data_IF_837269726710
#
_entry.id   IF_837269726710
#
_cell.length_a   1.000
_cell.length_b   1.000
_cell.length_c   1.000
_cell.angle_alpha   90.00
_cell.angle_beta   90.00
_cell.angle_gamma   90.00
#
_symmetry.space_group_name_H-M   'P 1'
#
loop_
_entity.id
_entity.type
_entity.pdbx_description
1 polymer ?
#
# COMPACT_ATOMS: atom_id res chain seq x y z
N UNK A 1 37.38 -45.73 14.72
CA UNK A 1 36.33 -44.86 14.32
C UNK A 1 35.61 -43.63 13.52
N UNK A 2 35.15 -44.19 12.72
CA UNK A 2 34.90 -43.40 11.49
C UNK A 2 33.65 -42.42 11.31
N UNK A 3 33.84 -41.13 11.78
CA UNK A 3 32.34 -40.63 11.73
C UNK A 3 32.70 -39.84 9.76
N UNK A 4 31.82 -39.82 8.97
CA UNK A 4 31.18 -39.11 8.02
C UNK A 4 30.16 -38.16 8.41
N UNK A 5 29.81 -37.09 8.37
CA UNK A 5 28.69 -36.77 8.78
C UNK A 5 28.97 -34.90 8.59
N UNK A 6 29.24 -34.22 7.51
CA UNK A 6 29.49 -33.20 6.60
C UNK A 6 28.91 -32.97 5.04
N UNK A 7 27.83 -34.13 5.16
CA UNK A 7 27.16 -33.91 3.56
C UNK A 7 25.28 -33.16 3.86
N UNK A 8 25.08 -32.53 4.77
CA UNK A 8 23.60 -31.86 4.61
C UNK A 8 23.62 -30.76 4.97
N UNK A 9 24.53 -29.76 4.72
CA UNK A 9 24.12 -28.58 4.52
C UNK A 9 24.03 -27.43 2.96
N UNK A 10 24.15 -28.45 2.35
CA UNK A 10 24.49 -27.88 0.87
C UNK A 10 23.16 -28.51 -0.11
N UNK A 11 21.84 -28.56 0.20
CA UNK A 11 20.88 -28.86 -0.32
C UNK A 11 19.90 -27.50 -0.23
N UNK A 12 20.35 -26.53 0.34
CA UNK A 12 18.98 -25.49 0.67
C UNK A 12 19.06 -24.28 -0.24
N UNK A 13 20.03 -24.12 -1.35
CA UNK A 13 20.61 -23.15 -2.28
C UNK A 13 20.21 -23.20 -3.76
N UNK A 14 19.66 -24.52 -4.29
CA UNK A 14 19.22 -25.04 -5.72
C UNK A 14 17.61 -24.65 -5.60
N UNK A 15 16.98 -23.80 -5.15
CA UNK A 15 15.78 -23.53 -5.37
C UNK A 15 15.68 -22.88 -7.04
N UNK A 16 15.18 -23.71 -7.70
CA UNK A 16 15.23 -23.08 -9.07
C UNK A 16 14.72 -21.31 -8.92
N UNK A 17 14.94 -20.49 -9.87
CA UNK A 17 14.34 -19.43 -9.68
C UNK A 17 12.95 -19.20 -10.56
N UNK A 18 12.04 -19.45 -10.04
CA UNK A 18 10.82 -19.45 -10.37
C UNK A 18 10.89 -17.96 -10.83
N UNK A 19 10.97 -17.89 -12.51
CA UNK A 19 10.70 -17.50 -13.02
C UNK A 19 9.49 -16.68 -12.78
N UNK A 20 8.67 -15.70 -12.12
CA UNK A 20 7.62 -15.71 -12.04
C UNK A 20 6.84 -14.56 -13.55
N UNK A 21 6.62 -15.16 -14.33
CA UNK A 21 5.94 -14.63 -16.12
C UNK A 21 4.49 -13.63 -15.10
N UNK A 22 4.96 -12.19 -15.58
CA UNK A 22 4.19 -11.47 -15.63
C UNK A 22 3.36 -12.27 -17.16
N UNK A 23 2.15 -12.47 -16.80
CA UNK A 23 0.88 -12.41 -17.70
C UNK A 23 0.63 -11.38 -18.20
N UNK A 24 1.34 -10.95 -19.26
CA UNK A 24 0.80 -9.88 -20.16
C UNK A 24 0.08 -10.32 -20.86
N UNK A 25 -1.08 -9.91 -21.58
CA UNK A 25 -1.38 -10.09 -22.80
C UNK A 25 -2.09 -9.14 -23.70
N UNK A 26 -2.18 -8.72 -24.84
CA UNK A 26 -2.85 -7.58 -25.35
C UNK A 26 -4.18 -8.47 -26.12
N UNK A 27 -5.18 -7.83 -26.05
CA UNK A 27 -6.48 -7.66 -26.45
C UNK A 27 -7.11 -6.38 -27.34
N UNK A 28 -6.49 -6.34 -28.71
CA UNK A 28 -6.87 -5.38 -29.47
C UNK A 28 -5.76 -4.24 -28.81
N UNK A 29 -6.64 -3.07 -28.53
CA UNK A 29 -6.05 -2.11 -28.22
C UNK A 29 -5.53 -1.77 -26.23
N UNK A 30 -6.32 -2.71 -25.82
CA UNK A 30 -5.75 -2.89 -24.30
C UNK A 30 -4.87 -4.46 -23.88
N UNK A 31 -4.40 -3.50 -22.74
CA UNK A 31 -3.45 -4.21 -21.97
C UNK A 31 -4.14 -5.48 -20.76
N UNK A 32 -3.64 -6.37 -20.71
CA UNK A 32 -4.43 -7.39 -19.39
C UNK A 32 -3.03 -7.60 -18.73
N UNK A 33 -3.15 -7.49 -17.78
CA UNK A 33 -2.00 -7.57 -16.91
C UNK A 33 -2.29 -8.14 -15.42
N UNK A 34 -1.86 -9.37 -14.85
CA UNK A 34 -1.45 -9.97 -14.04
C UNK A 34 -0.19 -9.58 -13.11
N UNK A 35 -0.36 -8.58 -11.43
CA UNK A 35 0.35 -8.23 -11.19
C UNK A 35 0.58 -8.55 -9.92
N UNK A 36 1.50 -8.38 -8.73
CA UNK A 36 1.70 -8.21 -7.36
C UNK A 36 1.96 -6.52 -7.47
N UNK A 37 2.20 -5.80 -8.35
CA UNK A 37 1.54 -4.42 -8.20
C UNK A 37 0.44 -3.94 -8.65
N UNK A 38 -0.42 -3.60 -8.35
CA UNK A 38 -1.83 -2.54 -9.25
C UNK A 38 -0.97 -1.71 -10.17
N UNK A 39 -1.79 -1.56 -11.22
CA UNK A 39 -1.57 -0.28 -12.16
C UNK A 39 -2.02 1.37 -11.54
N UNK A 40 -2.45 1.51 -10.30
CA UNK A 40 -2.57 2.62 -9.95
C UNK A 40 -1.62 2.97 -8.96
N UNK A 41 -0.94 3.82 -9.72
CA UNK A 41 0.64 3.81 -8.91
C UNK A 41 0.37 5.37 -7.27
N UNK A 42 -0.24 6.06 -7.78
CA UNK A 42 -0.31 7.10 -6.58
C UNK A 42 -1.13 6.62 -5.87
N UNK A 43 -2.43 5.55 -6.02
CA UNK A 43 -2.51 4.91 -4.76
C UNK A 43 -2.25 4.31 -3.44
N UNK A 44 -1.10 3.83 -4.15
CA UNK A 44 0.29 3.08 -3.33
C UNK A 44 0.59 3.44 -2.26
N UNK A 45 0.66 5.08 -2.07
CA UNK A 45 1.10 5.42 -0.63
C UNK A 45 0.06 6.42 0.18
N UNK A 46 -0.94 6.53 -0.35
CA UNK A 46 -2.55 6.87 -0.33
C UNK A 46 -3.69 5.80 0.42
N UNK A 47 -3.36 4.66 0.00
CA UNK A 47 -4.85 3.80 0.48
C UNK A 47 -4.27 3.36 2.14
N UNK A 48 -5.15 2.85 2.78
CA UNK A 48 -5.14 2.14 3.86
C UNK A 48 -4.10 1.50 4.00
N UNK A 49 -3.66 0.91 4.90
CA UNK A 49 -2.44 -0.09 5.50
C UNK A 49 -3.40 -1.28 5.62
N UNK A 50 -3.08 -2.04 3.99
CA UNK A 50 -3.49 -3.76 4.07
C UNK A 50 -3.05 -4.25 5.21
N UNK A 51 -3.88 -5.16 6.09
CA UNK A 51 -3.30 -6.68 6.75
C UNK A 51 -2.64 -7.18 5.55
N UNK A 52 -1.14 -7.40 5.46
CA UNK A 52 -0.38 -8.23 4.71
C UNK A 52 -1.05 -9.52 4.99
N UNK A 53 -1.75 -10.03 3.89
CA UNK A 53 -1.85 -11.73 3.95
C UNK A 53 -0.77 -12.18 3.18
N UNK A 54 -0.41 -13.52 3.55
CA UNK A 54 0.54 -14.52 2.28
C UNK A 54 0.61 -14.28 1.52
N UNK A 55 -0.29 -13.79 0.71
CA UNK A 55 -0.67 -13.99 -1.12
C UNK A 55 -1.50 -12.66 -1.12
N UNK A 56 -0.94 -11.51 -2.37
CA UNK A 56 -1.52 -10.80 -2.54
C UNK A 56 -1.31 -10.52 -4.04
N UNK A 57 -2.47 -10.23 -4.52
CA UNK A 57 -1.97 -9.56 -6.27
C UNK A 57 -3.68 -9.10 -7.16
N UNK A 58 -3.49 -8.53 -8.53
CA UNK A 58 -4.50 -8.15 -8.83
C UNK A 58 -4.12 -8.63 -10.64
N UNK A 59 -5.38 -8.55 -10.97
CA UNK A 59 -5.90 -7.80 -12.84
C UNK A 59 -5.77 -6.88 -12.82
N UNK A 60 -5.43 -6.35 -14.06
CA UNK A 60 -5.39 -4.89 -14.57
C UNK A 60 -5.43 -4.80 -16.16
N UNK A 61 -6.60 -3.71 -16.18
CA UNK A 61 -6.53 -3.78 -17.84
C UNK A 61 -6.66 -2.01 -18.21
N UNK A 62 -5.51 -2.06 -19.05
CA UNK A 62 -5.20 -0.67 -19.47
C UNK A 62 -5.17 -0.61 -20.94
N UNK A 63 -5.27 0.49 -21.30
CA UNK A 63 -5.69 1.36 -22.66
C UNK A 63 -4.77 2.41 -22.75
N UNK A 64 -3.89 2.27 -24.52
CA UNK A 64 -2.87 3.86 -24.37
C UNK A 64 -3.56 4.61 -24.21
N UNK A 65 -5.05 5.59 -23.97
CA UNK A 65 -5.38 6.45 -23.76
C UNK A 65 -5.02 6.98 -22.78
N UNK A 66 -4.54 6.18 -21.80
CA UNK A 66 -4.30 6.42 -20.17
C UNK A 66 -5.51 5.78 -18.94
N UNK A 67 -6.60 5.48 -19.77
CA UNK A 67 -7.49 4.80 -18.69
C UNK A 67 -7.31 3.56 -18.54
N UNK A 68 -7.65 2.78 -17.04
CA UNK A 68 -7.61 1.64 -16.89
C UNK A 68 -8.80 1.37 -15.93
N UNK A 69 -8.73 -0.07 -15.44
CA UNK A 69 -9.98 -0.38 -14.49
C UNK A 69 -8.56 -1.73 -13.89
N UNK A 70 -9.06 -1.77 -12.70
CA UNK A 70 -8.68 -3.19 -12.48
C UNK A 70 -9.15 -3.56 -10.90
N UNK A 71 -8.64 -4.81 -10.26
CA UNK A 71 -8.74 -5.80 -9.15
C UNK A 71 -7.81 -6.24 -8.88
N UNK A 72 -7.64 -5.53 -6.85
CA UNK A 72 -6.17 -5.80 -6.27
C UNK A 72 -6.72 -6.78 -5.22
N UNK A 73 -6.29 -7.75 -4.97
CA UNK A 73 -6.38 -8.13 -3.32
C UNK A 73 -5.43 -8.37 -2.56
N UNK A 74 -4.94 -7.31 -1.34
CA UNK A 74 -4.53 -7.36 -0.60
C UNK A 74 -4.11 -8.71 0.51
N UNK A 75 -5.33 -8.91 0.60
CA UNK A 75 -5.33 -10.16 1.18
C UNK A 75 -6.13 -11.18 0.75
N UNK A 76 -5.63 -12.33 0.21
CA UNK A 76 -7.04 -13.34 -0.05
C UNK A 76 -7.63 -14.16 1.24
N UNK A 77 -7.43 -13.12 2.42
CA UNK A 77 -8.67 -14.03 3.59
C UNK A 77 -7.81 -15.79 3.36
N UNK A 78 -6.78 -16.22 3.25
CA UNK A 78 -6.12 -17.55 3.41
C UNK A 78 -5.16 -17.84 4.57
N UNK A 79 -5.95 -17.19 6.09
CA UNK A 79 -5.79 -17.24 7.27
C UNK A 79 -6.87 -17.13 8.14
N UNK A 80 -6.69 -17.50 9.57
CA UNK A 80 -7.86 -17.84 10.48
C UNK A 80 -7.98 -16.37 11.16
N UNK A 81 -6.85 -15.02 10.90
CA UNK A 81 -6.96 -13.67 11.03
C UNK A 81 -7.69 -12.28 10.27
N UNK A 82 -7.32 -12.98 8.71
CA UNK A 82 -7.36 -12.50 7.39
C UNK A 82 -8.40 -12.32 7.10
N UNK A 83 -9.32 -11.29 6.64
CA UNK A 83 -10.61 -10.86 5.90
C UNK A 83 -9.81 -10.83 4.59
N UNK A 84 -10.78 -11.31 3.41
CA UNK A 84 -10.80 -11.03 2.08
C UNK A 84 -10.78 -9.28 1.79
N UNK A 85 -10.22 -8.90 1.05
CA UNK A 85 -10.41 -7.84 1.19
C UNK A 85 -10.11 -7.58 -1.33
N UNK A 86 -11.11 -6.87 -1.22
CA UNK A 86 -10.93 -6.91 -2.69
C UNK A 86 -11.20 -5.71 -2.90
N UNK A 87 -10.12 -4.72 -3.85
CA UNK A 87 -9.92 -3.16 -3.94
C UNK A 87 -10.30 -3.68 -5.48
N UNK A 88 -11.76 -2.91 -6.07
CA UNK A 88 -11.61 -2.87 -7.86
C UNK A 88 -11.52 -1.15 -7.55
N UNK A 89 -10.69 -0.91 -8.95
CA UNK A 89 -10.68 0.60 -9.49
C UNK A 89 -10.81 1.00 -10.83
N UNK A 90 -11.08 2.29 -11.21
CA UNK A 90 -10.56 2.89 -12.39
C UNK A 90 -10.26 4.34 -12.33
N UNK A 91 -9.22 4.56 -13.05
CA UNK A 91 -8.41 5.64 -13.05
C UNK A 91 -7.77 5.94 -14.47
N UNK A 92 -7.72 7.17 -14.95
CA UNK A 92 -6.89 7.71 -15.98
C UNK A 92 -5.73 8.43 -15.32
N UNK A 93 -4.59 7.98 -16.09
CA UNK A 93 -3.17 7.81 -16.12
C UNK A 93 -2.70 9.32 -17.35
N UNK A 94 -1.86 9.87 -17.45
CA UNK A 94 -1.38 10.77 -18.33
C UNK A 94 -0.29 11.66 -18.47
N UNK A 95 1.02 10.18 -18.90
CA UNK A 95 2.29 10.99 -18.20
C UNK A 95 2.41 11.78 -19.86
N UNK A 96 3.10 13.20 -19.17
CA UNK A 96 3.72 14.37 -20.55
C UNK A 96 5.08 13.80 -21.11
N UNK A 97 5.72 13.18 -19.87
CA UNK A 97 7.17 12.30 -20.52
C UNK A 97 7.42 11.79 -19.49
N UNK A 98 8.74 10.95 -18.98
CA UNK A 98 9.11 10.60 -17.65
C UNK A 98 9.59 11.16 -16.46
N UNK A 99 9.18 12.45 -16.35
CA UNK A 99 9.22 13.52 -15.53
C UNK A 99 8.13 14.06 -14.91
N UNK A 100 7.17 14.09 -16.02
CA UNK A 100 6.13 14.86 -15.34
C UNK A 100 5.00 14.51 -16.55
N UNK A 101 3.83 14.30 -15.29
CA UNK A 101 2.55 13.24 -15.37
C UNK A 101 1.30 13.56 -14.28
N UNK A 102 0.20 13.13 -14.35
CA UNK A 102 -0.88 13.52 -13.71
C UNK A 102 -1.47 11.61 -13.99
N UNK A 103 -2.36 11.08 -12.70
CA UNK A 103 -2.92 10.32 -12.15
C UNK A 103 -4.04 10.73 -11.26
N UNK A 104 -5.44 10.49 -12.03
CA UNK A 104 -6.72 10.43 -11.20
C UNK A 104 -7.25 8.66 -11.22
N UNK A 105 -8.18 8.88 -10.15
CA UNK A 105 -8.81 7.75 -10.11
C UNK A 105 -9.85 7.24 -8.56
N UNK A 106 -10.16 6.32 -8.50
CA UNK A 106 -11.28 5.71 -7.31
C UNK A 106 -11.05 4.67 -7.04
N UNK A 107 -11.41 4.07 -6.17
CA UNK A 107 -11.29 2.85 -5.65
C UNK A 107 -12.50 2.69 -4.55
N UNK A 108 -12.98 1.40 -5.26
CA UNK A 108 -13.77 0.31 -3.93
C UNK A 108 -13.67 -0.52 -2.96
N UNK A 109 -13.01 -0.27 -2.18
CA UNK A 109 -13.12 -1.36 -1.00
C UNK A 109 -14.02 -2.43 -0.89
N UNK A 110 -13.86 -3.64 -0.76
CA UNK A 110 -15.33 -4.57 -0.61
C UNK A 110 -14.33 -5.42 0.03
N UNK A 111 -15.78 -5.50 1.40
CA UNK A 111 -14.74 -6.99 2.44
C UNK A 111 -16.43 -7.31 2.69
N UNK A 112 -16.11 -8.56 1.57
CA UNK A 112 -16.91 -10.07 1.50
C UNK A 112 -17.60 -10.23 3.13
N UNK A 113 -16.70 -10.24 3.61
CA UNK A 113 -17.15 -11.05 5.24
C UNK A 113 -17.20 -10.26 6.23
N UNK A 114 -17.16 -9.19 6.02
CA UNK A 114 -17.51 -8.16 6.95
C UNK A 114 -18.58 -6.58 6.39
N UNK A 115 -19.37 -6.75 5.55
CA UNK A 115 -20.62 -6.32 5.49
C UNK A 115 -21.44 -6.01 6.10
N UNK A 116 -21.36 -4.69 6.77
CA UNK A 116 -21.48 -3.53 5.81
C UNK A 116 -20.11 -2.55 6.09
N UNK A 117 -18.78 -2.63 5.81
CA UNK A 117 -17.61 -2.20 5.71
C UNK A 117 -17.38 -1.85 4.66
N UNK A 118 -18.10 -1.72 3.61
CA UNK A 118 -17.62 -1.46 2.14
C UNK A 118 -17.21 0.08 2.36
N UNK A 119 -16.38 0.58 1.65
CA UNK A 119 -15.41 2.17 1.82
C UNK A 119 -15.46 2.54 0.00
N UNK A 120 -15.08 3.77 0.09
CA UNK A 120 -14.51 4.72 -1.64
C UNK A 120 -13.31 5.18 -1.12
N UNK A 121 -13.02 5.52 -2.14
CA UNK A 121 -12.15 6.50 -2.10
C UNK A 121 -11.31 7.18 -3.73
N UNK A 122 -11.26 8.13 -3.74
CA UNK A 122 -10.73 9.27 -4.57
C UNK A 122 -9.48 9.64 -4.45
N UNK A 123 -8.97 9.83 -5.70
CA UNK A 123 -6.94 10.09 -5.13
C UNK A 123 -6.76 10.66 -6.44
N UNK A 124 -6.07 11.78 -6.44
CA UNK A 124 -4.85 12.32 -7.42
C UNK A 124 -3.92 12.78 -6.99
N UNK A 125 -3.10 12.87 -8.06
CA UNK A 125 -1.46 12.96 -7.64
C UNK A 125 -0.66 13.68 -8.74
N UNK A 126 0.28 14.17 -9.28
CA UNK A 126 1.38 14.74 -10.13
C UNK A 126 2.72 13.71 -9.85
N UNK A 127 3.38 13.63 -10.86
CA UNK A 127 4.61 13.10 -11.02
C UNK A 127 5.49 14.28 -11.21
N UNK A 128 6.44 14.81 -10.50
CA UNK A 128 7.50 15.96 -10.86
C UNK A 128 8.94 15.14 -10.80
N UNK A 129 9.22 15.60 -11.92
CA UNK A 129 11.01 15.17 -11.82
C UNK A 129 11.33 13.77 -11.33
N UNK A 130 10.47 12.90 -11.19
CA UNK A 130 10.53 11.37 -10.92
C UNK A 130 9.74 11.20 -9.60
N UNK A 131 9.95 12.37 -8.77
CA UNK A 131 8.66 12.56 -7.21
C UNK A 131 7.39 12.53 -7.66
N UNK A 132 6.45 11.82 -7.17
CA UNK A 132 5.06 11.96 -6.70
C UNK A 132 4.37 12.16 -5.63
N UNK A 133 3.91 13.59 -5.94
CA UNK A 133 2.77 14.15 -4.79
C UNK A 133 0.95 13.59 -4.89
N UNK A 134 0.63 13.62 -4.07
CA UNK A 134 -0.72 13.10 -4.44
C UNK A 134 -1.98 13.27 -2.95
N UNK A 135 -3.19 13.35 -2.86
CA UNK A 135 -3.90 13.70 -2.07
C UNK A 135 -5.18 12.55 -2.44
N UNK A 136 -5.76 11.91 -1.50
CA UNK A 136 -6.97 11.41 -1.40
C UNK A 136 -8.24 11.23 -0.73
N UNK A 137 -9.47 11.10 -0.78
CA UNK A 137 -10.37 11.46 0.18
C UNK A 137 -11.10 10.02 0.27
N UNK A 138 -11.63 9.31 1.38
CA UNK A 138 -12.05 8.15 1.37
C UNK A 138 -12.83 8.25 2.58
N UNK A 139 -14.64 8.10 1.67
CA UNK A 139 -15.41 7.68 2.32
C UNK A 139 -15.37 6.21 3.04
N UNK A 140 -15.77 5.92 4.20
CA UNK A 140 -15.74 5.05 5.08
C UNK A 140 -16.99 5.01 5.95
N UNK A 141 -18.27 4.01 6.00
CA UNK A 141 -19.36 4.19 6.65
C UNK A 141 -19.31 4.70 7.73
N UNK A 142 -18.27 4.48 8.85
CA UNK A 142 -18.21 5.61 9.88
C UNK A 142 -16.95 6.99 10.16
N UNK A 143 -16.16 6.80 8.94
CA UNK A 143 -15.26 7.83 8.87
C UNK A 143 -15.15 8.59 7.86
N UNK A 144 -14.31 9.47 7.65
CA UNK A 144 -13.71 10.18 6.67
C UNK A 144 -12.76 10.29 6.72
N UNK A 145 -11.61 10.03 4.96
CA UNK A 145 -9.91 10.21 5.58
C UNK A 145 -9.51 11.26 4.56
N UNK A 146 -8.63 12.15 4.88
CA UNK A 146 -8.17 12.99 3.83
C UNK A 146 -6.52 12.86 3.82
N UNK A 147 -6.08 12.15 2.84
CA UNK A 147 -4.64 11.77 3.22
C UNK A 147 -4.00 13.05 2.14
N UNK A 148 -2.33 13.40 2.23
CA UNK A 148 -1.58 13.52 1.63
C UNK A 148 -0.14 12.75 1.42
N UNK A 149 0.37 12.63 0.51
CA UNK A 149 1.35 12.28 0.50
C UNK A 149 2.66 12.37 -0.97
N UNK A 150 3.97 12.24 -0.02
CA UNK A 150 4.89 12.73 -0.76
C UNK A 150 5.95 11.79 -1.44
N UNK A 151 6.26 11.27 -2.18
CA UNK A 151 6.96 10.30 -1.95
C UNK A 151 8.80 10.92 -3.30
N UNK A 152 9.60 10.88 -2.57
CA UNK A 152 10.71 11.50 -3.37
C UNK A 152 11.93 11.15 -4.27
N UNK A 153 11.16 9.34 -4.21
CA UNK A 153 12.10 8.50 -4.95
C UNK A 153 13.57 8.37 -4.37
N UNK A 154 13.94 7.11 -4.77
CA UNK A 154 15.52 7.02 -4.88
C UNK A 154 16.86 7.90 -5.39
N UNK A 155 17.45 8.57 -4.75
CA UNK A 155 18.04 10.01 -5.27
C UNK A 155 19.43 9.38 -5.25
N UNK A 156 20.52 9.59 -6.50
CA UNK A 156 21.91 9.07 -5.75
C UNK A 156 22.67 10.14 -4.82
N UNK A 157 23.99 9.44 -3.90
CA UNK A 157 24.44 8.26 -4.26
C UNK A 157 24.13 6.98 -3.58
N UNK A 158 23.03 7.34 -2.64
CA UNK A 158 22.79 6.64 -1.76
C UNK A 158 21.23 5.55 -2.36
N UNK A 159 20.48 6.08 -3.29
CA UNK A 159 19.43 5.47 -3.23
C UNK A 159 18.32 5.21 -2.25
N UNK A 160 18.39 5.96 -1.37
CA UNK A 160 17.74 6.16 -0.31
C UNK A 160 15.95 7.01 -0.84
N UNK A 161 15.26 6.03 -1.00
CA UNK A 161 13.78 6.51 -1.20
C UNK A 161 13.19 7.45 0.26
N UNK A 162 12.36 8.44 -0.44
CA UNK A 162 11.76 9.33 1.23
C UNK A 162 10.06 9.17 0.83
N UNK A 163 9.53 8.64 1.52
CA UNK A 163 8.41 8.66 1.29
C UNK A 163 7.59 9.36 2.56
N UNK A 164 6.63 10.68 2.43
CA UNK A 164 6.37 11.06 3.59
C UNK A 164 4.22 10.99 3.62
N UNK A 165 3.62 10.63 4.43
CA UNK A 165 2.29 10.32 4.53
C UNK A 165 1.74 11.62 6.04
N UNK A 166 0.55 12.22 5.69
CA UNK A 166 -0.29 12.47 6.11
C UNK A 166 -1.77 12.86 6.47
N UNK A 167 -2.22 12.21 7.26
CA UNK A 167 -3.85 11.40 7.47
C UNK A 167 -4.88 12.59 7.88
N UNK A 168 -5.46 13.05 7.60
CA UNK A 168 -6.65 13.92 8.44
C UNK A 168 -8.18 12.66 8.64
N UNK A 169 -7.98 12.57 9.73
CA UNK A 169 -9.36 11.45 10.29
C UNK A 169 -10.57 12.20 10.83
N UNK A 170 -11.76 11.85 10.11
CA UNK A 170 -13.21 12.77 11.00
C UNK A 170 -13.92 11.69 11.29
N UNK A 171 -14.22 11.17 12.77
CA UNK A 171 -15.77 10.50 12.88
C UNK A 171 -16.67 10.46 12.30
N UNK A 172 -17.53 9.71 11.97
CA UNK A 172 -18.54 9.79 11.98
C UNK A 172 -19.45 10.07 13.13
N UNK A 173 -19.58 9.07 14.02
CA UNK A 173 -19.72 8.96 15.60
C UNK A 173 -18.22 9.52 16.27
N UNK A 174 -18.13 10.29 17.34
CA UNK A 174 -17.33 10.91 18.04
C UNK A 174 -16.93 9.31 19.22
N UNK A 175 -15.70 9.07 19.35
CA UNK A 175 -15.15 8.21 20.23
C UNK A 175 -15.38 8.88 21.46
N UNK A 176 -15.82 7.83 21.99
CA UNK A 176 -16.11 7.98 23.80
C UNK A 176 -14.88 7.64 24.05
N UNK A 177 -13.66 8.95 24.83
CA UNK A 177 -12.58 8.31 25.81
C UNK A 177 -12.76 8.61 26.87
N UNK A 178 -11.32 8.56 28.17
CA UNK A 178 -11.87 8.40 29.28
C UNK A 178 -11.90 10.10 29.53
N UNK A 179 -11.37 11.15 28.74
CA UNK A 179 -11.38 12.54 29.32
C UNK A 179 -12.27 13.49 28.34
N UNK A 180 -13.52 12.75 27.33
CA UNK A 180 -14.56 13.12 26.07
C UNK A 180 -14.63 12.98 25.63
N UNK A 181 -14.18 13.06 24.32
CA UNK A 181 -14.55 12.92 22.80
C UNK A 181 -14.00 13.35 21.86
N UNK A 182 -13.34 12.14 21.12
CA UNK A 182 -13.01 12.49 20.33
C UNK A 182 -13.45 12.63 18.85
N UNK A 183 -13.52 13.57 17.85
CA UNK A 183 -14.00 13.62 16.78
C UNK A 183 -13.43 13.32 15.54
N UNK A 184 -11.74 14.54 15.72
CA UNK A 184 -10.83 14.05 14.41
C UNK A 184 -9.47 13.54 15.34
N UNK A 185 -8.87 13.01 14.39
CA UNK A 185 -7.46 13.02 14.70
C UNK A 185 -6.61 12.92 13.54
N UNK A 186 -5.37 13.38 13.38
CA UNK A 186 -4.35 13.28 12.69
C UNK A 186 -3.31 12.13 12.85
N UNK A 187 -2.90 11.20 11.52
CA UNK A 187 -1.55 10.51 12.14
C UNK A 187 -0.53 11.06 10.74
N UNK A 188 0.68 10.31 10.78
CA UNK A 188 1.88 10.95 10.00
C UNK A 188 2.78 9.40 10.20
N UNK A 189 3.59 9.58 8.82
CA UNK A 189 4.47 8.78 8.97
C UNK A 189 5.42 9.21 7.68
N UNK A 190 6.92 8.49 8.09
CA UNK A 190 8.25 9.35 7.16
C UNK A 190 8.85 7.74 6.92
N UNK A 191 8.90 7.25 5.44
CA UNK A 191 9.93 5.86 5.07
C UNK A 191 10.85 6.17 4.49
N UNK A 192 11.74 5.32 4.88
CA UNK A 192 12.98 5.50 4.06
C UNK A 192 12.98 4.14 3.72
N UNK A 193 13.65 4.01 2.47
CA UNK A 193 13.56 2.67 1.78
C UNK A 193 14.61 2.67 0.94
N UNK A 194 15.11 0.85 0.77
CA UNK A 194 16.37 1.03 0.33
C UNK A 194 16.74 -0.48 -0.54
N UNK A 195 16.87 -0.49 -1.47
CA UNK A 195 16.92 -1.83 -2.23
C UNK A 195 18.54 -2.24 -1.50
N UNK A 196 18.49 -3.62 -1.37
CA UNK A 196 19.83 -4.16 -1.12
C UNK A 196 20.00 -5.58 -1.43
N UNK A 197 20.31 -6.05 -2.09
CA UNK A 197 20.90 -6.86 -2.68
C UNK A 197 19.33 -8.01 -2.37
N UNK A 198 17.94 -7.46 -3.80
CA UNK A 198 17.04 -8.06 -4.03
C UNK A 198 16.17 -7.95 -2.91
N UNK A 199 16.05 -7.75 -1.71
CA UNK A 199 15.78 -6.86 -0.59
C UNK A 199 15.21 -5.68 -0.65
N UNK A 200 13.99 -5.38 -0.12
CA UNK A 200 13.96 -3.55 -0.21
C UNK A 200 13.65 -3.87 1.45
N UNK A 201 14.49 -2.83 2.01
CA UNK A 201 14.65 -2.60 3.30
C UNK A 201 13.86 -1.47 3.27
N UNK A 202 12.73 -1.60 4.32
CA UNK A 202 12.07 -0.08 4.71
C UNK A 202 12.40 0.35 6.33
N UNK A 203 12.36 1.33 6.95
CA UNK A 203 12.52 1.70 7.51
C UNK A 203 11.21 2.84 7.98
N UNK A 204 10.08 2.41 8.63
CA UNK A 204 9.03 3.90 8.98
C UNK A 204 9.33 3.84 10.18
N UNK A 205 9.32 5.41 10.21
CA UNK A 205 8.68 6.23 11.43
C UNK A 205 7.32 6.75 11.33
N UNK A 206 6.15 6.04 12.53
CA UNK A 206 5.20 6.80 12.94
C UNK A 206 4.15 7.28 13.71
N UNK A 207 3.36 8.18 13.53
CA UNK A 207 3.15 8.61 14.95
C UNK A 207 1.70 9.57 15.05
N UNK A 208 1.26 9.63 15.69
CA UNK A 208 -0.58 10.49 15.63
C UNK A 208 -0.66 11.83 16.46
N UNK A 209 -1.56 12.07 16.68
CA UNK A 209 -2.16 13.67 17.18
C UNK A 209 -2.68 13.03 18.71
N UNK A 210 -3.24 11.89 18.54
CA UNK A 210 -3.59 11.50 20.21
C UNK A 210 -2.55 10.96 21.00
N UNK A 211 -2.96 10.57 22.65
CA UNK A 211 -2.44 10.67 23.29
C UNK A 211 -2.77 10.22 24.51
N UNK A 212 -1.93 9.08 25.21
CA UNK A 212 -2.51 8.61 26.64
C UNK A 212 -4.15 7.85 26.48
N UNK A 213 -4.96 8.40 27.28
CA UNK A 213 -6.09 7.90 27.35
C UNK A 213 -7.13 7.39 25.63
N UNK A 214 -6.74 9.03 24.90
CA UNK A 214 -7.29 9.37 23.73
C UNK A 214 -6.97 7.88 22.69
N UNK A 215 -6.26 7.30 23.03
CA UNK A 215 -5.95 6.01 21.95
C UNK A 215 -6.67 5.00 21.57
N UNK A 216 -7.76 5.24 22.70
CA UNK A 216 -8.79 4.15 22.28
C UNK A 216 -9.76 4.70 20.82
N UNK A 217 -9.69 5.65 20.52
CA UNK A 217 -10.14 6.35 19.38
C UNK A 217 -9.34 6.29 18.49
N UNK A 218 -8.10 5.46 18.38
CA UNK A 218 -7.41 5.45 17.05
C UNK A 218 -8.09 4.40 15.99
N UNK A 219 -7.90 4.74 15.15
CA UNK A 219 -7.98 3.54 13.64
C UNK A 219 -7.41 3.79 12.24
N UNK A 220 -5.98 4.35 12.30
CA UNK A 220 -5.22 4.73 11.70
C UNK A 220 -3.94 3.35 11.38
N UNK A 221 -2.72 4.19 10.70
CA UNK A 221 -1.95 2.92 10.50
C UNK A 221 -1.09 2.44 12.24
N UNK A 222 -1.27 2.39 12.72
CA UNK A 222 -0.36 2.33 14.10
C UNK A 222 -1.14 2.07 15.29
N UNK A 223 -1.93 0.69 15.20
CA UNK A 223 -2.51 0.45 16.10
C UNK A 223 -2.21 0.57 17.83
N UNK A 224 -0.76 1.17 17.94
CA UNK A 224 -0.09 1.66 19.69
C UNK A 224 -0.99 2.61 19.89
N UNK A 225 -1.07 3.42 18.65
CA UNK A 225 -1.64 5.41 18.41
C UNK A 225 -0.30 6.12 19.33
N UNK A 226 0.79 5.54 19.89
CA UNK A 226 1.90 6.10 19.96
C UNK A 226 3.21 6.29 18.88
N UNK A 227 4.21 6.97 19.05
CA UNK A 227 4.98 6.70 18.35
C UNK A 227 5.99 5.74 17.93
N UNK A 228 5.82 5.19 16.93
CA UNK A 228 6.12 3.57 16.31
C UNK A 228 7.24 3.69 15.33
N UNK A 229 8.61 3.13 15.61
CA UNK A 229 9.00 2.73 14.51
C UNK A 229 9.24 1.15 13.78
N UNK A 230 8.61 1.21 12.61
CA UNK A 230 8.83 0.19 12.02
C UNK A 230 9.75 -0.35 11.44
N UNK A 231 10.10 -1.44 11.12
CA UNK A 231 11.66 -1.86 10.07
C UNK A 231 10.79 -3.43 9.32
N UNK A 232 10.67 -3.23 8.31
CA UNK A 232 9.97 -3.98 6.95
C UNK A 232 11.27 -4.45 6.14
N UNK A 233 11.31 -5.92 5.40
CA UNK A 233 12.65 -6.13 4.61
C UNK A 233 11.26 -6.84 3.97
N UNK A 234 11.08 -6.89 2.69
CA UNK A 234 10.31 -7.32 1.34
C UNK A 234 11.37 -7.85 0.37
N UNK A 235 10.81 -8.83 -0.18
CA UNK A 235 11.46 -9.38 -1.38
C UNK A 235 10.41 -9.96 -2.49
N UNK A 236 10.25 -9.08 -3.53
CA UNK A 236 9.55 -9.36 -4.81
C UNK A 236 10.16 -11.22 -5.34
N UNK A 237 9.17 -11.66 -6.03
CA UNK A 237 9.31 -13.06 -6.45
C UNK A 237 9.39 -13.02 -8.16
N UNK A 238 9.48 -11.62 -8.54
CA UNK A 238 9.62 -11.49 -9.61
C UNK A 238 10.38 -9.78 -10.45
#
# INVERSE_FOLDING_TARGET
MRNPSFFLLASLLASPLAHGQIFQRELGDFDLKLSSTPSRSMAQGLVKPSASGSFHGGLDLSHDSGWYVGQWSPSMGLGESNDLEVDSYLGFKHPFDQTLGYEVGMIQYSYPQLAPQDSQEFYGGLTLLGSRFGAAFSQDPDKRNSTLFADLGGNPPFGIGVSIKYTTHQLGSPASVSNGYVSSFNDWSIKFSRPWMGIDLKLIYSDSSLNGSDCSAYSGHNAQCDSLLTFKAEHSFY
#
